data_IF_300908634934
#
_entry.id   IF_300908634934
#
_cell.length_a   1.000
_cell.length_b   1.000
_cell.length_c   1.000
_cell.angle_alpha   90.00
_cell.angle_beta   90.00
_cell.angle_gamma   90.00
#
_symmetry.space_group_name_H-M   'P 1'
#
loop_
_entity.id
_entity.type
_entity.pdbx_description
1 polymer ?
#
# COMPACT_ATOMS: atom_id res chain seq x y z
N UNK A 1 23.17 -7.39 -0.83
CA UNK A 1 21.84 -7.10 -0.34
C UNK A 1 21.61 -5.68 0.37
N UNK A 2 20.46 -5.08 -0.65
CA UNK A 2 20.70 -3.95 0.21
C UNK A 2 19.17 -3.81 1.02
N UNK A 3 19.44 -3.69 2.36
CA UNK A 3 18.09 -4.04 3.66
C UNK A 3 17.40 -3.05 3.14
N UNK A 4 16.33 -3.70 2.79
CA UNK A 4 14.82 -2.78 2.57
C UNK A 4 14.61 -1.82 4.35
N UNK A 5 15.02 -0.81 4.00
CA UNK A 5 14.54 0.04 4.77
C UNK A 5 13.40 -0.35 5.70
N UNK A 6 13.19 -1.07 6.55
CA UNK A 6 11.43 -1.16 7.25
C UNK A 6 11.01 0.35 7.30
N UNK A 7 10.11 0.41 6.94
CA UNK A 7 9.31 1.87 6.94
C UNK A 7 8.64 2.29 7.90
N UNK A 8 9.16 2.48 9.26
CA UNK A 8 9.05 2.73 10.19
C UNK A 8 7.79 3.76 10.39
N UNK A 9 7.05 4.26 9.61
CA UNK A 9 5.87 5.42 9.13
C UNK A 9 4.98 5.46 8.06
N UNK A 10 4.30 5.69 8.12
CA UNK A 10 2.91 5.62 6.72
C UNK A 10 3.22 6.79 5.75
N UNK A 11 3.88 6.45 4.73
CA UNK A 11 4.31 7.31 3.43
C UNK A 11 2.90 7.82 3.20
N UNK A 12 3.02 9.23 2.23
CA UNK A 12 1.47 9.53 1.58
C UNK A 12 1.06 8.65 0.51
N UNK A 13 1.95 7.87 -0.12
CA UNK A 13 1.99 6.63 -0.94
C UNK A 13 0.95 5.16 -0.61
N UNK A 14 1.91 5.20 0.87
CA UNK A 14 1.15 3.73 1.25
C UNK A 14 -0.22 4.31 2.45
N UNK A 15 -0.32 5.41 2.77
CA UNK A 15 -1.43 5.56 3.30
C UNK A 15 -2.91 5.93 1.85
N UNK A 16 -2.38 6.23 0.93
CA UNK A 16 -3.45 6.16 -0.61
C UNK A 16 -3.85 5.02 -0.67
N UNK A 17 -3.03 3.76 -0.84
CA UNK A 17 -3.01 2.83 -1.25
C UNK A 17 -4.17 2.10 -0.25
N UNK A 18 -3.95 2.57 0.53
CA UNK A 18 -4.55 1.55 1.99
C UNK A 18 -5.92 2.57 2.53
N UNK A 19 -6.10 3.48 1.81
CA UNK A 19 -7.56 4.26 1.73
C UNK A 19 -8.20 3.37 0.43
N UNK A 20 -7.71 2.82 -0.87
CA UNK A 20 -8.33 2.60 -1.84
C UNK A 20 -8.58 1.22 -1.72
N UNK A 21 -8.25 0.38 -0.60
CA UNK A 21 -8.16 -1.00 -0.37
C UNK A 21 -7.03 -2.07 -0.95
N UNK A 22 -5.92 -1.26 -0.88
CA UNK A 22 -4.84 -1.98 -1.66
C UNK A 22 -4.93 -2.40 -3.06
N UNK A 23 -5.98 -1.78 -3.86
CA UNK A 23 -6.42 -2.13 -5.21
C UNK A 23 -5.18 -1.43 -6.28
N UNK A 24 -4.39 -1.74 -6.52
CA UNK A 24 -3.30 -1.58 -7.66
C UNK A 24 -4.05 -0.90 -9.11
N UNK A 25 -5.45 -1.69 -9.23
CA UNK A 25 -6.00 -0.68 -10.75
C UNK A 25 -6.36 0.25 -10.28
N UNK A 26 -5.76 1.31 -11.45
CA UNK A 26 -6.14 2.68 -11.39
C UNK A 26 -4.79 3.38 -10.47
N UNK A 27 -3.31 2.40 -9.96
CA UNK A 27 -3.08 3.36 -9.15
C UNK A 27 -1.77 4.19 -9.69
N UNK A 28 -1.50 5.05 -8.81
CA UNK A 28 -0.22 6.32 -9.45
C UNK A 28 0.34 5.81 -10.25
N UNK A 29 1.30 3.99 -9.23
CA UNK A 29 2.30 3.47 -9.95
C UNK A 29 1.74 2.64 -10.61
N UNK A 30 0.80 2.16 -11.35
CA UNK A 30 0.37 1.08 -12.23
C UNK A 30 0.92 1.03 -13.20
N UNK A 31 1.35 2.20 -14.04
CA UNK A 31 1.83 2.70 -15.24
C UNK A 31 3.41 1.62 -14.79
N UNK A 32 4.36 2.36 -13.62
CA UNK A 32 5.59 1.93 -13.13
C UNK A 32 5.50 0.50 -13.06
N UNK A 33 4.49 -0.36 -12.84
CA UNK A 33 4.17 -1.55 -12.71
C UNK A 33 3.87 -2.29 -14.08
N UNK A 34 2.91 -1.78 -14.62
CA UNK A 34 2.98 -2.26 -16.01
C UNK A 34 3.48 -2.13 -16.84
N UNK A 35 4.71 -1.46 -17.25
CA UNK A 35 5.94 -1.64 -18.14
C UNK A 35 6.93 -2.57 -17.87
N UNK A 36 6.67 -2.76 -16.48
CA UNK A 36 7.43 -4.25 -16.13
C UNK A 36 6.54 -5.60 -15.57
N UNK A 37 7.55 -6.64 -15.86
CA UNK A 37 7.10 -7.70 -15.63
C UNK A 37 6.97 -8.12 -14.45
N UNK A 38 6.82 -7.39 -13.21
CA UNK A 38 6.84 -7.56 -11.76
C UNK A 38 5.10 -6.68 -11.22
N UNK A 39 4.20 -7.59 -10.58
CA UNK A 39 3.52 -7.23 -10.26
C UNK A 39 3.38 -6.40 -8.98
N UNK A 40 2.29 -5.65 -8.87
CA UNK A 40 2.31 -4.37 -8.14
C UNK A 40 2.50 -4.86 -6.64
N UNK A 41 3.42 -4.35 -6.16
CA UNK A 41 3.90 -4.96 -4.87
C UNK A 41 3.47 -3.85 -3.77
N UNK A 42 3.10 -2.86 -4.09
CA UNK A 42 2.33 -2.18 -3.02
C UNK A 42 1.35 -3.13 -2.08
N UNK A 43 0.61 -3.42 -2.70
CA UNK A 43 -0.23 -4.85 -1.14
C UNK A 43 0.61 -4.96 -0.54
N UNK A 44 1.65 -5.67 -1.11
CA UNK A 44 2.38 -6.05 0.16
C UNK A 44 2.83 -5.62 1.27
N UNK A 45 3.87 -4.38 0.89
CA UNK A 45 4.28 -3.17 1.47
C UNK A 45 3.46 -2.76 2.83
N UNK A 46 2.37 -2.29 2.32
CA UNK A 46 1.13 -2.04 2.72
C UNK A 46 0.92 -3.00 4.11
N UNK A 47 0.42 -4.15 4.00
CA UNK A 47 -0.03 -5.20 5.02
C UNK A 47 1.20 -5.65 5.47
N UNK A 48 2.30 -5.20 5.08
CA UNK A 48 3.45 -5.39 6.04
C UNK A 48 3.65 -4.22 6.82
N UNK A 49 3.34 -2.94 6.44
CA UNK A 49 3.75 -1.83 7.31
C UNK A 49 2.09 -1.98 8.05
N UNK A 50 1.07 -2.81 7.86
CA UNK A 50 0.15 -2.97 9.19
C UNK A 50 0.69 -3.74 9.68
N UNK A 51 1.05 -4.72 9.76
CA UNK A 51 1.52 -5.66 10.58
C UNK A 51 2.71 -4.90 11.53
N UNK A 52 3.70 -4.47 11.54
CA UNK A 52 4.59 -3.64 11.25
C UNK A 52 4.60 -2.63 12.98
N UNK A 53 3.86 -1.63 12.18
CA UNK A 53 3.52 -0.27 12.59
C UNK A 53 1.94 -0.18 13.02
N UNK A 54 1.00 -0.97 12.60
CA UNK A 54 0.17 -0.71 12.81
C UNK A 54 -1.56 -0.14 11.75
N UNK A 55 -2.19 -0.56 11.84
CA UNK A 55 -3.25 0.38 11.50
C UNK A 55 -3.15 2.09 11.13
N UNK A 56 -2.66 2.58 9.69
CA UNK A 56 -2.58 4.24 9.94
C UNK A 56 -3.78 4.73 10.26
N UNK A 57 -3.67 5.84 10.99
CA UNK A 57 -5.03 6.36 11.32
C UNK A 57 -5.71 7.28 10.81
N UNK A 58 -6.26 7.06 9.49
CA UNK A 58 -6.73 7.13 8.45
C UNK A 58 -7.87 6.85 8.78
N UNK A 59 -9.44 7.52 8.27
CA UNK A 59 -10.45 6.64 8.18
C UNK A 59 -10.37 6.40 7.21
N UNK A 60 -10.64 5.10 7.21
CA UNK A 60 -10.96 4.34 6.11
C UNK A 60 -12.32 4.58 5.76
N UNK A 61 -12.36 4.62 4.29
CA UNK A 61 -14.04 4.58 3.88
C UNK A 61 -14.82 3.37 4.50
N UNK A 62 -15.67 3.11 6.19
CA UNK A 62 -15.82 1.73 6.24
C UNK A 62 -16.83 1.18 4.88
N UNK A 63 -16.33 0.14 4.44
CA UNK A 63 -16.87 -1.04 3.88
C UNK A 63 -17.70 -1.29 4.76
N UNK A 64 -19.31 -0.81 4.96
CA UNK A 64 -20.42 -1.86 5.16
C UNK A 64 -20.76 -2.91 4.33
N UNK A 65 -19.76 -4.16 4.43
CA UNK A 65 -19.91 -5.58 4.06
C UNK A 65 -22.05 -5.49 4.82
N UNK A 66 -22.82 -5.25 3.75
CA UNK A 66 -24.41 -6.15 3.70
C UNK A 66 -24.41 -7.32 3.47
#
# INVERSE_FOLDING_TARGET
MGRAIAVKRWTPTALECYKRGCVCEGCFYSDFFSATAQKCQMKAAVLELVRTIGAPNVELPQIIEG
#
